data_IF_439031943572
#
_entry.id   IF_439031943572
#
_cell.length_a   1.000
_cell.length_b   1.000
_cell.length_c   1.000
_cell.angle_alpha   90.00
_cell.angle_beta   90.00
_cell.angle_gamma   90.00
#
_symmetry.space_group_name_H-M   'P 1'
#
loop_
_entity.id
_entity.type
_entity.pdbx_description
1 polymer ?
#
# COMPACT_ATOMS: atom_id res chain seq x y z
N UNK A 1 9.84 11.66 -11.88
CA UNK A 1 9.12 11.21 -10.74
C UNK A 1 8.16 10.09 -11.01
N UNK A 2 8.40 8.88 -10.40
CA UNK A 2 7.31 7.61 -10.48
C UNK A 2 6.10 8.03 -9.90
N UNK A 3 5.08 7.92 -10.68
CA UNK A 3 4.01 8.19 -10.34
C UNK A 3 2.85 7.28 -9.42
N UNK A 4 3.30 6.23 -10.00
CA UNK A 4 2.64 4.73 -9.53
C UNK A 4 3.45 3.57 -8.85
N UNK A 5 3.45 2.74 -8.37
CA UNK A 5 3.98 1.88 -8.16
C UNK A 5 3.28 0.27 -7.65
N UNK A 6 4.08 -0.49 -8.14
CA UNK A 6 2.87 -1.56 -8.57
C UNK A 6 4.20 -2.83 -7.55
N UNK A 7 3.76 -3.46 -6.60
CA UNK A 7 4.62 -4.23 -5.39
C UNK A 7 3.73 -5.32 -5.47
N UNK A 8 4.32 -6.81 -5.41
CA UNK A 8 3.53 -8.25 -4.91
C UNK A 8 4.58 -8.77 -3.54
N UNK A 9 3.75 -8.73 -2.57
CA UNK A 9 4.46 -8.89 -1.10
C UNK A 9 3.88 -10.22 -0.69
N UNK A 10 5.18 -11.15 -0.71
CA UNK A 10 5.23 -12.21 -0.11
C UNK A 10 5.01 -12.72 1.46
N UNK A 11 4.27 -13.07 2.61
CA UNK A 11 4.87 -13.48 3.25
C UNK A 11 3.85 -13.84 4.35
N UNK A 12 4.20 -13.05 5.12
CA UNK A 12 2.74 -13.11 6.77
C UNK A 12 2.16 -11.44 6.91
N UNK A 13 1.30 -11.27 7.57
CA UNK A 13 0.39 -10.13 7.50
C UNK A 13 1.60 -8.83 7.94
N UNK A 14 2.47 -9.52 8.91
CA UNK A 14 3.18 -8.38 10.12
C UNK A 14 4.12 -7.37 8.50
N UNK A 15 4.60 -8.35 7.52
CA UNK A 15 5.64 -7.96 6.69
C UNK A 15 4.64 -7.06 5.49
N UNK A 16 3.64 -7.48 5.38
CA UNK A 16 2.51 -6.70 4.26
C UNK A 16 2.83 -5.00 5.79
N UNK A 17 1.96 -5.29 6.33
CA UNK A 17 2.01 -3.81 7.20
C UNK A 17 2.88 -3.19 7.50
N UNK A 18 4.29 -3.98 7.69
CA UNK A 18 5.71 -3.39 7.91
C UNK A 18 5.67 -2.60 6.53
N UNK A 19 5.66 -2.71 5.17
CA UNK A 19 5.38 -2.21 3.77
C UNK A 19 5.15 -1.25 3.96
N UNK A 20 3.57 -2.00 3.66
CA UNK A 20 2.46 -0.53 3.65
C UNK A 20 3.17 0.43 4.75
N UNK A 21 3.39 0.40 5.54
CA UNK A 21 3.70 1.74 6.31
C UNK A 21 5.06 2.79 5.96
N UNK A 22 5.93 2.26 4.99
CA UNK A 22 6.87 2.37 4.82
C UNK A 22 6.79 3.15 3.67
N UNK A 23 5.46 2.96 2.67
CA UNK A 23 5.78 3.30 1.42
C UNK A 23 4.69 4.33 1.46
N UNK A 24 3.46 4.40 2.73
CA UNK A 24 2.58 5.13 3.25
C UNK A 24 3.43 6.73 3.71
N UNK A 25 4.82 6.38 3.93
CA UNK A 25 5.97 7.62 4.67
C UNK A 25 6.30 8.31 3.52
N UNK A 26 6.48 7.62 2.42
CA UNK A 26 6.75 8.13 0.85
C UNK A 26 5.90 9.18 0.21
N UNK A 27 4.69 9.24 0.92
CA UNK A 27 3.88 9.86 0.04
C UNK A 27 3.17 9.39 -1.11
N UNK A 28 3.62 8.26 -0.76
CA UNK A 28 2.36 6.77 -1.73
C UNK A 28 0.93 6.87 -1.01
N UNK A 29 -0.27 7.05 -1.83
CA UNK A 29 -1.31 6.19 -1.25
C UNK A 29 -1.50 4.82 -2.02
N UNK A 30 -2.57 3.92 -1.13
CA UNK A 30 -2.99 2.49 -1.39
C UNK A 30 -4.08 3.17 -2.51
N UNK A 31 -4.05 2.57 -3.06
CA UNK A 31 -5.11 3.42 -4.32
C UNK A 31 -6.14 1.45 -4.34
N UNK A 32 -5.02 0.69 -4.63
CA UNK A 32 -5.96 -0.81 -5.04
C UNK A 32 -4.90 -2.18 -4.56
N UNK A 33 -5.18 -3.33 -3.96
CA UNK A 33 -4.98 -4.31 -3.44
C UNK A 33 -6.00 -5.77 -4.09
N UNK A 34 -5.03 -6.62 -4.52
CA UNK A 34 -5.24 -8.10 -4.91
C UNK A 34 -5.06 -9.16 -3.92
N UNK A 35 -5.43 -10.07 -3.11
CA UNK A 35 -4.76 -11.41 -2.73
C UNK A 35 -4.16 -12.29 -3.72
N UNK A 36 -3.66 -12.63 -3.81
CA UNK A 36 -3.38 -13.60 -4.88
C UNK A 36 -3.94 -15.24 -4.59
N UNK A 37 -4.75 -15.51 -5.75
CA UNK A 37 -5.52 -17.04 -5.45
C UNK A 37 -4.59 -18.10 -4.98
N UNK A 38 -3.53 -17.76 -6.01
CA UNK A 38 -2.38 -19.05 -5.81
C UNK A 38 -1.81 -19.12 -4.63
N UNK A 39 -1.43 -18.18 -4.04
CA UNK A 39 -0.63 -18.32 -2.56
C UNK A 39 -1.53 -16.70 -1.96
N UNK A 40 -2.25 -18.13 -0.91
CA UNK A 40 -3.18 -16.89 0.19
C UNK A 40 -2.03 -15.97 0.67
N UNK A 41 -0.99 -16.16 0.97
CA UNK A 41 0.22 -15.31 1.38
C UNK A 41 0.75 -14.30 0.77
N UNK A 42 0.06 -14.33 -0.46
CA UNK A 42 0.80 -13.33 -1.59
C UNK A 42 -0.50 -12.05 -1.31
N UNK A 43 0.10 -10.65 -1.69
CA UNK A 43 -1.07 -9.69 -1.73
C UNK A 43 -0.21 -8.64 -3.09
N UNK A 44 -0.69 -8.22 -4.16
CA UNK A 44 -0.04 -7.03 -4.60
C UNK A 44 -1.16 -5.99 -4.40
N UNK A 45 -0.41 -5.14 -4.15
CA UNK A 45 -0.59 -3.50 -3.98
C UNK A 45 -0.10 -2.68 -5.30
N UNK A 46 -1.39 -1.80 -4.77
CA UNK A 46 -0.81 -0.55 -5.63
C UNK A 46 -0.82 0.81 -5.63
N UNK A 47 -0.11 1.38 -5.78
CA UNK A 47 -0.33 2.77 -4.97
C UNK A 47 0.48 4.26 -5.66
N UNK A 48 -0.38 5.04 -5.28
CA UNK A 48 -0.01 6.61 -6.24
C UNK A 48 0.38 7.59 -5.48
N UNK A 49 1.71 8.17 -6.03
CA UNK A 49 2.44 9.40 -5.31
C UNK A 49 1.09 10.56 -5.25
N UNK A 50 0.87 11.50 -4.20
CA UNK A 50 -0.10 12.35 -4.01
C UNK A 50 0.51 13.13 -4.74
N UNK A 51 1.25 13.90 -5.68
CA UNK A 51 1.66 14.71 -6.34
C UNK A 51 0.28 14.46 -7.61
N UNK A 52 0.30 13.49 -7.87
CA UNK A 52 -0.47 12.59 -9.17
C UNK A 52 -1.68 12.40 -8.94
N UNK A 53 -1.92 11.97 -7.89
CA UNK A 53 -3.61 11.95 -7.62
C UNK A 53 -4.60 12.51 -8.24
N UNK A 54 -4.43 13.94 -8.12
CA UNK A 54 -5.59 14.97 -9.22
C UNK A 54 -5.43 14.33 -10.61
N UNK A 55 -4.24 14.40 -11.27
CA UNK A 55 -4.16 13.98 -12.62
C UNK A 55 -5.25 12.37 -12.82
N UNK A 56 -5.13 11.69 -12.17
CA UNK A 56 -5.79 10.00 -12.53
C UNK A 56 -6.88 10.38 -11.41
N UNK A 57 -7.68 11.68 -10.96
CA UNK A 57 -8.75 11.73 -10.21
C UNK A 57 -9.17 10.81 -9.24
N UNK A 58 -8.12 10.37 -8.33
CA UNK A 58 -8.12 9.79 -6.97
C UNK A 58 -8.29 10.57 -6.26
N UNK A 59 -9.12 10.18 -5.01
CA UNK A 59 -9.36 11.25 -3.76
C UNK A 59 -9.05 10.00 -2.89
N UNK A 60 -8.30 10.74 -2.39
CA UNK A 60 -7.43 10.11 -0.90
C UNK A 60 -9.15 9.92 0.01
N UNK A 61 -8.99 8.40 0.57
CA UNK A 61 -9.85 8.07 1.40
C UNK A 61 -9.66 7.90 3.16
N UNK A 62 -8.63 7.41 3.04
CA UNK A 62 -7.96 7.79 4.79
C UNK A 62 -6.52 7.25 4.63
N UNK A 63 -5.69 7.65 6.07
CA UNK A 63 -3.90 7.88 5.99
C UNK A 63 -4.47 6.41 6.70
N UNK A 64 -4.96 5.47 6.83
CA UNK A 64 -4.86 4.37 7.85
C UNK A 64 -3.62 3.96 8.18
N UNK A 65 -2.61 3.88 6.97
CA UNK A 65 -1.27 3.11 7.28
C UNK A 65 -0.14 4.17 7.78
N UNK A 66 -0.65 5.37 7.97
CA UNK A 66 0.43 6.36 8.40
C UNK A 66 0.59 6.39 9.92
N UNK A 67 -0.61 6.18 10.49
CA UNK A 67 -0.49 6.18 12.20
C UNK A 67 -0.80 4.99 12.86
N UNK A 68 -0.60 3.35 12.39
CA UNK A 68 -0.85 2.59 12.47
C UNK A 68 0.25 1.72 13.48
N UNK A 69 0.58 1.88 14.70
CA UNK A 69 1.40 0.86 15.36
C UNK A 69 0.92 -0.64 14.74
N UNK A 70 2.16 -1.08 14.73
CA UNK A 70 1.26 -2.57 14.07
C UNK A 70 1.07 -3.03 15.82
N UNK A 71 0.06 -3.82 16.33
CA UNK A 71 -0.22 -4.80 17.12
C UNK A 71 0.87 -5.95 17.47
N UNK A 72 1.58 -5.68 18.16
CA UNK A 72 2.46 -6.96 18.87
C UNK A 72 1.52 -7.89 19.44
N UNK A 73 0.79 -8.66 18.95
CA UNK A 73 0.68 -10.10 19.27
C UNK A 73 1.55 -11.45 18.71
#
# INVERSE_FOLDING_TARGET
>A
MLSELFVEVHGIPLKHVTLLQQIARLDYALFSYEVNGACIKCCEYSFIHYSCMSQYGVTELYLYLKFVNPSTS
#
